data_IF_862114467401
#
_entry.id   IF_862114467401
#
_cell.length_a   1.000
_cell.length_b   1.000
_cell.length_c   1.000
_cell.angle_alpha   90.00
_cell.angle_beta   90.00
_cell.angle_gamma   90.00
#
_symmetry.space_group_name_H-M   'P 1'
#
loop_
_entity.id
_entity.type
_entity.pdbx_description
1 polymer ?
#
# COMPACT_ATOMS: atom_id res chain seq x y z
N UNK A 1 -11.55 -2.55 14.28
CA UNK A 1 -10.34 -3.33 14.05
C UNK A 1 -11.05 -3.75 12.59
N UNK A 2 -10.41 -4.60 12.08
CA UNK A 2 -10.90 -5.28 10.52
C UNK A 2 -11.33 -6.62 11.02
N UNK A 3 -12.59 -7.10 11.09
CA UNK A 3 -13.09 -8.61 11.47
C UNK A 3 -14.30 -9.12 10.45
N UNK A 4 -14.31 -9.02 9.10
CA UNK A 4 -14.76 -9.50 8.57
C UNK A 4 -16.34 -8.50 7.90
N UNK A 5 -16.09 -7.46 7.88
CA UNK A 5 -17.46 -6.46 7.79
C UNK A 5 -17.25 -6.26 6.68
N UNK A 6 -18.51 -5.96 6.09
CA UNK A 6 -18.55 -5.64 4.44
C UNK A 6 -18.51 -4.06 4.53
N UNK A 7 -18.08 -3.59 3.86
CA UNK A 7 -18.01 -1.87 3.46
C UNK A 7 -18.37 -1.41 2.17
N UNK A 8 -19.80 -0.92 1.77
CA UNK A 8 -20.28 0.17 0.64
C UNK A 8 -19.17 0.73 0.13
N UNK A 9 -18.44 0.41 -0.84
CA UNK A 9 -17.86 1.60 -1.37
C UNK A 9 -18.03 1.02 -2.80
N UNK A 10 -18.16 2.27 -3.60
CA UNK A 10 -18.61 2.48 -5.33
C UNK A 10 -17.60 2.85 -6.52
N UNK A 11 -17.63 2.58 -7.15
CA UNK A 11 -16.32 2.76 -8.52
C UNK A 11 -15.82 2.25 -9.05
N UNK A 12 -15.56 2.52 -10.35
CA UNK A 12 -14.21 2.23 -10.89
C UNK A 12 -13.39 2.87 -11.09
N UNK A 13 -11.61 1.57 -11.13
CA UNK A 13 -10.65 2.04 -10.90
C UNK A 13 -9.78 1.08 -11.12
N UNK A 14 -8.22 1.06 -10.85
CA UNK A 14 -7.44 0.36 -11.05
C UNK A 14 -6.84 -0.15 -9.66
N UNK A 15 -7.49 0.42 -8.63
CA UNK A 15 -7.01 0.06 -7.39
C UNK A 15 -7.63 0.24 -5.91
N UNK A 16 -7.67 -0.10 -5.05
CA UNK A 16 -8.28 0.15 -3.21
C UNK A 16 -7.12 0.70 -2.69
N UNK A 17 -7.87 1.57 -2.00
CA UNK A 17 -6.47 2.79 -1.45
C UNK A 17 -7.27 2.28 -0.16
N UNK A 18 -6.60 1.96 1.09
CA UNK A 18 -6.75 1.89 2.33
C UNK A 18 -5.80 2.81 3.23
N UNK A 19 -6.56 3.36 4.07
CA UNK A 19 -5.62 4.13 5.26
C UNK A 19 -5.98 3.13 6.81
N UNK A 20 -4.65 2.79 7.06
CA UNK A 20 -4.60 1.53 7.75
C UNK A 20 -3.20 1.92 8.99
N UNK A 21 -3.57 0.84 9.99
CA UNK A 21 -2.62 0.78 11.31
C UNK A 21 -2.33 -1.05 11.48
N UNK A 22 -1.23 -1.35 11.59
CA UNK A 22 -1.26 -2.15 12.70
C UNK A 22 -0.95 -2.18 14.17
N UNK A 23 -1.44 -2.51 15.41
CA UNK A 23 -1.41 -2.58 16.52
C UNK A 23 -0.58 -3.82 17.06
N UNK A 24 0.44 -4.02 17.56
CA UNK A 24 0.90 -5.21 17.87
C UNK A 24 1.80 -6.04 16.66
N UNK A 25 2.49 -4.68 15.89
CA UNK A 25 3.26 -5.23 15.20
C UNK A 25 2.38 -5.24 13.52
N UNK A 26 3.30 -5.86 12.31
CA UNK A 26 3.00 -5.54 11.19
C UNK A 26 1.21 -6.40 11.17
N UNK A 27 0.28 -6.11 10.85
CA UNK A 27 -0.73 -6.69 10.72
C UNK A 27 -1.24 -7.18 9.14
N UNK A 28 -1.47 -8.27 8.90
CA UNK A 28 -2.02 -8.75 7.24
C UNK A 28 -3.35 -9.79 7.32
N UNK A 29 -3.90 -9.21 6.43
CA UNK A 29 -5.03 -10.35 6.19
C UNK A 29 -5.51 -10.43 5.11
N UNK A 30 -6.64 -11.39 4.37
CA UNK A 30 -7.22 -11.61 3.20
C UNK A 30 -8.34 -11.18 3.12
N UNK A 31 -8.99 -10.17 2.34
CA UNK A 31 -10.45 -9.62 1.93
C UNK A 31 -10.74 -9.72 0.50
N UNK A 32 -11.96 -9.60 0.03
CA UNK A 32 -12.70 -9.53 -1.24
C UNK A 32 -13.26 -8.85 -0.97
N UNK A 33 -13.28 -8.35 -2.73
CA UNK A 33 -13.93 -7.36 -3.71
C UNK A 33 -15.03 -7.94 -4.25
N UNK A 34 -16.14 -7.56 -4.14
CA UNK A 34 -17.17 -7.90 -4.46
C UNK A 34 -17.57 -6.39 -5.92
N UNK A 35 -18.04 -7.41 -6.79
CA UNK A 35 -18.47 -6.20 -8.52
C UNK A 35 -19.54 -6.30 -8.62
N UNK A 36 -20.58 -5.26 -9.60
CA UNK A 36 -21.39 -5.39 -9.31
C UNK A 36 -22.20 -6.20 -10.52
N UNK A 37 -20.98 -6.75 -11.92
CA UNK A 37 -21.59 -7.74 -11.97
C UNK A 37 -21.67 -9.15 -11.27
N UNK A 38 -21.53 -9.07 -9.96
CA UNK A 38 -21.26 -10.27 -9.55
C UNK A 38 -20.21 -10.61 -8.83
N UNK A 39 -19.01 -11.12 -9.95
CA UNK A 39 -18.04 -11.60 -9.59
C UNK A 39 -17.28 -11.05 -8.56
N UNK A 40 -16.49 -11.77 -8.16
CA UNK A 40 -15.34 -11.37 -6.62
C UNK A 40 -13.43 -11.89 -7.09
N UNK A 41 -13.26 -10.45 -6.16
CA UNK A 41 -11.78 -10.75 -6.36
C UNK A 41 -11.00 -10.84 -4.93
N UNK A 42 -10.25 -11.83 -4.76
CA UNK A 42 -9.15 -11.59 -3.00
C UNK A 42 -8.25 -10.84 -3.63
N UNK A 43 -8.01 -9.72 -2.21
CA UNK A 43 -7.13 -8.92 -1.74
C UNK A 43 -6.20 -9.67 -0.61
N UNK A 44 -4.90 -9.07 -0.45
CA UNK A 44 -4.38 -9.29 0.27
C UNK A 44 -3.58 -7.95 1.26
N UNK A 45 -3.69 -7.50 2.34
CA UNK A 45 -3.33 -6.25 2.82
C UNK A 45 -2.82 -6.32 3.56
N UNK A 46 -1.74 -5.50 4.27
CA UNK A 46 -0.49 -5.39 5.12
C UNK A 46 -0.41 -3.90 5.88
N UNK A 47 -0.69 -3.90 6.73
CA UNK A 47 -0.73 -2.72 7.39
C UNK A 47 0.51 -2.61 8.73
N UNK A 48 1.46 -1.72 8.40
CA UNK A 48 3.02 -1.46 9.12
C UNK A 48 1.96 -1.12 10.45
N UNK A 49 2.93 -1.32 12.05
CA UNK A 49 2.63 -1.06 13.30
C UNK A 49 2.79 0.22 13.13
N UNK A 50 1.58 0.82 13.84
CA UNK A 50 1.41 2.42 14.07
C UNK A 50 2.79 3.32 15.03
N UNK A 51 3.47 2.36 15.70
CA UNK A 51 4.25 2.51 16.57
C UNK A 51 5.84 2.62 16.24
N UNK A 52 6.23 1.81 15.25
CA UNK A 52 7.35 1.19 14.95
C UNK A 52 7.29 0.99 13.45
N UNK A 53 6.40 1.07 12.63
CA UNK A 53 6.32 0.73 11.64
C UNK A 53 7.31 2.36 10.70
N UNK A 54 7.62 1.92 9.44
CA UNK A 54 8.82 2.61 8.64
C UNK A 54 8.30 3.97 8.22
N UNK A 55 8.78 4.84 8.40
CA UNK A 55 8.80 6.72 8.39
C UNK A 55 8.70 6.97 7.03
N UNK A 56 8.93 5.89 6.08
CA UNK A 56 9.28 6.37 4.41
C UNK A 56 8.12 5.78 3.93
N UNK A 57 7.35 5.10 4.14
CA UNK A 57 5.87 4.95 3.66
C UNK A 57 4.82 5.59 4.22
N UNK A 58 4.58 5.82 5.32
CA UNK A 58 3.52 6.81 6.52
C UNK A 58 2.85 7.73 5.47
N UNK A 59 1.42 7.93 5.49
CA UNK A 59 0.78 8.93 5.28
C UNK A 59 0.30 10.03 6.28
N UNK A 60 0.64 10.16 7.22
CA UNK A 60 -0.23 10.75 8.37
C UNK A 60 1.23 10.44 9.44
N UNK A 61 2.25 11.27 10.09
CA UNK A 61 2.48 10.86 11.09
C UNK A 61 1.56 11.99 12.12
N UNK A 62 1.35 11.74 13.83
CA UNK A 62 0.76 12.13 14.37
C UNK A 62 2.25 12.91 15.57
N UNK A 63 1.41 14.29 16.03
CA UNK A 63 2.38 15.01 16.84
C UNK A 63 2.68 14.09 17.94
N UNK A 64 2.17 13.45 18.72
CA UNK A 64 2.13 12.68 19.81
C UNK A 64 0.90 11.38 19.98
N UNK A 65 1.33 10.57 21.29
CA UNK A 65 0.19 9.55 21.56
C UNK A 65 -0.18 10.13 22.89
N UNK A 66 -2.06 9.79 23.11
CA UNK A 66 -2.50 10.28 24.11
C UNK A 66 -2.34 8.59 24.98
N UNK A 67 -2.14 8.85 26.03
CA UNK A 67 -2.32 7.56 27.23
C UNK A 67 -2.80 7.61 28.71
N UNK A 68 -3.57 6.96 28.71
CA UNK A 68 -3.92 7.33 30.47
C UNK A 68 -3.10 8.18 31.63
N UNK A 69 -1.67 7.57 31.50
CA UNK A 69 -0.50 8.66 32.37
C UNK A 69 0.08 9.99 31.35
N UNK A 70 -0.83 10.30 30.61
CA UNK A 70 -0.43 11.31 29.92
C UNK A 70 0.32 11.71 28.13
N UNK A 71 0.29 12.45 27.78
CA UNK A 71 0.88 12.66 26.75
C UNK A 71 2.65 12.11 26.30
N UNK A 72 2.54 10.75 25.53
CA UNK A 72 4.11 10.93 24.96
C UNK A 72 4.48 11.47 23.52
N UNK A 73 5.73 11.95 23.51
CA UNK A 73 6.07 12.69 22.55
C UNK A 73 6.55 12.20 21.49
N UNK A 74 6.10 10.88 21.35
CA UNK A 74 5.90 9.81 20.27
C UNK A 74 4.94 9.77 18.74
N UNK A 75 5.75 9.46 17.60
CA UNK A 75 4.92 10.12 16.49
C UNK A 75 4.19 9.19 16.33
N UNK A 76 2.73 8.40 16.46
CA UNK A 76 1.66 7.45 15.87
C UNK A 76 2.41 8.09 14.29
N UNK A 77 1.94 6.67 13.58
CA UNK A 77 2.00 6.75 11.85
C UNK A 77 0.45 5.45 11.31
N UNK A 78 0.01 6.51 10.58
CA UNK A 78 -0.89 6.11 9.60
C UNK A 78 -0.51 5.55 8.26
N UNK A 79 -0.87 5.00 7.08
CA UNK A 79 -0.36 4.18 6.44
C UNK A 79 -1.39 4.48 5.07
N UNK A 80 -1.21 4.59 3.78
CA UNK A 80 -1.94 4.14 2.84
C UNK A 80 -0.92 3.24 1.92
N UNK A 81 -2.22 1.93 1.70
CA UNK A 81 -1.70 0.96 1.41
C UNK A 81 -3.13 0.46 -0.09
N UNK A 82 -2.29 0.62 -1.18
CA UNK A 82 -3.12 0.19 -2.18
C UNK A 82 -2.65 -1.17 -2.50
N UNK A 83 -3.89 -1.85 -3.22
CA UNK A 83 -4.70 -3.37 -3.51
C UNK A 83 -4.92 -3.22 -4.73
N UNK A 84 -4.29 -4.13 -6.02
CA UNK A 84 -4.58 -4.25 -7.35
C UNK A 84 -6.93 -4.15 -7.55
N UNK A 85 -7.13 -3.58 -7.99
CA UNK A 85 -8.53 -4.04 -8.45
C UNK A 85 -8.58 -4.67 -9.84
N UNK A 86 -9.55 -5.69 -10.27
CA UNK A 86 -9.76 -6.52 -11.54
C UNK A 86 -10.14 -5.10 -12.80
N UNK A 87 -9.35 -5.09 -13.67
CA UNK A 87 -9.72 -3.97 -14.80
C UNK A 87 -10.85 -3.66 -15.08
N UNK A 88 -11.51 -2.52 -15.87
CA UNK A 88 -12.98 -2.50 -15.98
C UNK A 88 -14.10 -2.82 -15.02
N UNK A 89 -13.70 -3.34 -13.82
CA UNK A 89 -14.81 -3.91 -13.42
C UNK A 89 -15.71 -2.74 -12.13
N UNK A 90 -16.92 -2.71 -11.66
CA UNK A 90 -17.23 -1.52 -11.00
C UNK A 90 -16.86 -2.37 -9.48
N UNK A 91 -16.37 -1.84 -8.46
CA UNK A 91 -16.86 -2.40 -7.73
C UNK A 91 -18.39 -2.05 -6.53
N UNK A 92 -18.65 -2.79 -5.99
CA UNK A 92 -19.83 -2.79 -5.05
C UNK A 92 -19.22 -2.87 -3.70
N UNK A 93 -18.88 -3.58 -3.35
CA UNK A 93 -18.68 -3.87 -1.37
C UNK A 93 -17.02 -4.50 -1.57
N UNK A 94 -16.58 -4.35 -0.34
CA UNK A 94 -15.10 -4.51 0.24
C UNK A 94 -15.36 -5.21 1.43
N UNK A 95 -15.42 -7.08 1.94
CA UNK A 95 -15.39 -7.34 2.84
C UNK A 95 -13.58 -7.13 3.16
N UNK A 96 -13.58 -6.66 4.28
CA UNK A 96 -12.52 -6.56 4.97
C UNK A 96 -11.82 -7.80 5.84
N UNK A 97 -10.54 -8.48 5.95
CA UNK A 97 -9.95 -9.09 6.66
C UNK A 97 -10.96 -9.84 7.88
N UNK A 98 -10.56 -10.96 8.11
CA UNK A 98 -11.50 -11.05 9.69
C UNK A 98 -9.81 -10.99 10.68
N UNK A 99 -10.46 -10.84 11.91
CA UNK A 99 -9.57 -10.84 13.02
C UNK A 99 -8.81 -11.79 13.30
N UNK A 100 -7.73 -12.19 13.65
CA UNK A 100 -7.35 -13.24 13.58
C UNK A 100 -6.21 -13.47 15.08
N UNK A 101 -6.86 -12.02 16.22
CA UNK A 101 -6.80 -11.93 17.61
C UNK A 101 -5.74 -11.41 17.88
N UNK A 102 -4.84 -11.60 17.35
CA UNK A 102 -3.11 -10.71 17.40
C UNK A 102 -1.84 -10.86 15.85
N UNK A 103 -1.23 -9.85 15.19
CA UNK A 103 -1.79 -8.36 15.12
C UNK A 103 -2.81 -8.04 14.77
N UNK A 104 -3.23 -6.86 15.69
CA UNK A 104 -4.71 -6.61 15.22
C UNK A 104 -4.67 -5.23 13.72
N UNK A 105 -5.53 -5.31 12.64
CA UNK A 105 -5.76 -4.41 11.61
C UNK A 105 -6.62 -3.61 11.52
N UNK A 106 -6.21 -2.25 11.54
CA UNK A 106 -6.82 -1.16 12.01
C UNK A 106 -7.45 -0.67 10.47
N UNK A 107 -8.40 -0.60 9.70
CA UNK A 107 -8.91 0.31 8.71
C UNK A 107 -9.59 1.38 9.19
N UNK A 108 -9.18 2.88 8.67
CA UNK A 108 -10.01 3.82 8.92
C UNK A 108 -10.45 4.24 7.88
N UNK A 109 -10.04 4.67 6.79
CA UNK A 109 -10.64 4.70 5.47
C UNK A 109 -10.10 3.74 4.07
N UNK A 110 -11.08 3.90 3.04
CA UNK A 110 -11.14 3.00 2.01
C UNK A 110 -11.68 3.83 0.63
N UNK A 111 -11.06 3.62 -0.39
CA UNK A 111 -11.94 4.28 -1.60
C UNK A 111 -11.36 3.35 -2.96
N UNK A 112 -11.86 3.55 -4.12
CA UNK A 112 -11.33 3.19 -5.31
C UNK A 112 -10.76 4.51 -5.94
N UNK A 113 -9.18 4.36 -6.28
CA UNK A 113 -8.35 4.42 -6.72
C UNK A 113 -9.09 4.81 -8.28
N UNK A 114 -9.00 5.94 -8.58
CA UNK A 114 -9.28 5.96 -10.45
C UNK A 114 -8.08 5.84 -10.72
N UNK A 115 -8.67 5.13 -12.14
CA UNK A 115 -7.19 4.35 -13.17
C UNK A 115 -6.55 5.67 -13.64
N UNK A 116 -4.83 5.39 -13.34
CA UNK A 116 -4.57 6.88 -14.22
C UNK A 116 -4.37 6.99 -15.97
N UNK A 117 -5.09 7.40 -16.48
CA UNK A 117 -4.79 7.46 -18.04
C UNK A 117 -3.43 8.73 -18.25
N UNK A 118 -3.10 7.93 -19.61
CA UNK A 118 -1.89 8.83 -19.78
C UNK A 118 -0.13 9.26 -19.07
N UNK A 119 -0.43 8.01 -18.12
CA UNK A 119 0.81 7.89 -17.65
C UNK A 119 2.02 7.45 -18.44
N UNK A 120 2.94 8.25 -18.59
CA UNK A 120 4.37 8.21 -18.51
C UNK A 120 5.42 8.50 -17.89
N UNK A 121 5.72 7.28 -17.21
CA UNK A 121 6.63 7.16 -16.35
C UNK A 121 8.00 7.61 -16.04
N UNK A 122 7.72 9.01 -15.29
CA UNK A 122 9.40 9.17 -14.77
C UNK A 122 8.67 9.22 -13.21
N UNK A 123 9.49 8.24 -12.49
CA UNK A 123 9.40 8.02 -11.08
C UNK A 123 9.26 8.46 -9.80
N UNK A 124 7.95 9.31 -9.76
CA UNK A 124 7.15 10.10 -9.26
C UNK A 124 6.23 9.60 -8.01
N UNK A 125 5.91 8.38 -8.60
CA UNK A 125 4.95 7.10 -7.45
C UNK A 125 5.65 6.24 -7.44
N UNK A 126 6.35 5.61 -6.13
CA UNK A 126 6.39 4.59 -5.96
C UNK A 126 5.10 3.08 -5.51
N UNK A 127 5.26 2.26 -5.89
CA UNK A 127 3.90 1.81 -5.89
C UNK A 127 3.92 0.89 -4.35
N UNK A 128 5.38 0.95 -3.77
CA UNK A 128 5.47 0.19 -2.68
C UNK A 128 6.96 0.88 -2.14
N UNK A 129 7.08 0.78 -0.98
CA UNK A 129 8.33 1.11 -0.69
C UNK A 129 8.58 0.13 0.57
N UNK A 130 8.32 -1.05 0.03
CA UNK A 130 8.18 -2.81 0.57
C UNK A 130 9.77 -3.48 0.32
N UNK A 131 10.80 -2.80 -0.14
CA UNK A 131 12.16 -3.76 -0.80
C UNK A 131 13.25 -3.48 0.79
N UNK A 132 12.91 -4.39 1.57
CA UNK A 132 14.35 -4.11 2.35
C UNK A 132 15.98 -3.58 1.29
N UNK A 133 16.31 -2.42 1.65
CA UNK A 133 17.65 -2.60 0.85
C UNK A 133 18.57 -2.70 2.15
N UNK A 134 19.31 -3.93 2.20
CA UNK A 134 20.22 -4.29 3.14
C UNK A 134 20.44 -6.03 2.99
N UNK A 135 21.43 -6.42 3.96
CA UNK A 135 22.81 -5.77 3.63
C UNK A 135 23.66 -5.86 2.73
N UNK A 136 23.90 -4.49 2.16
CA UNK A 136 24.69 -4.70 0.78
C UNK A 136 26.13 -4.02 1.06
N UNK A 137 27.33 -5.26 1.27
CA UNK A 137 28.52 -5.13 1.56
C UNK A 137 29.27 -4.56 -0.03
N UNK A 138 29.94 -4.05 -0.20
CA UNK A 138 30.56 -3.85 -1.35
C UNK A 138 30.28 -3.34 -2.84
N UNK A 139 29.12 -2.92 -2.50
CA UNK A 139 28.17 -2.31 -3.87
C UNK A 139 27.55 -1.21 -4.09
N UNK A 140 27.91 -0.63 -5.28
CA UNK A 140 27.47 0.60 -5.31
C UNK A 140 26.41 0.79 -6.44
N UNK A 141 24.89 0.87 -6.25
CA UNK A 141 23.77 1.32 -6.72
C UNK A 141 24.01 2.67 -7.62
N UNK A 142 23.72 2.65 -9.27
CA UNK A 142 24.07 3.76 -9.16
C UNK A 142 22.52 3.85 -10.35
N UNK A 143 21.68 4.30 -10.09
CA UNK A 143 20.80 4.93 -10.69
C UNK A 143 20.90 6.09 -12.16
N UNK A 144 21.52 5.74 -12.80
CA UNK A 144 21.20 6.24 -14.04
C UNK A 144 20.11 6.51 -14.39
N UNK A 145 19.45 6.99 -14.71
CA UNK A 145 18.36 7.58 -14.84
C UNK A 145 18.05 9.09 -16.29
N UNK A 146 17.86 8.26 -17.59
CA UNK A 146 17.37 8.81 -18.53
C UNK A 146 16.09 8.80 -19.07
N UNK A 147 15.24 10.16 -18.36
CA UNK A 147 13.96 10.40 -18.67
C UNK A 147 13.67 10.63 -20.21
N UNK A 148 12.65 9.71 -20.59
CA UNK A 148 12.30 9.67 -22.17
C UNK A 148 10.63 9.28 -21.85
N UNK A 149 9.39 9.95 -22.67
CA UNK A 149 8.55 9.76 -23.07
C UNK A 149 8.51 9.24 -24.18
N UNK A 150 7.64 7.91 -24.54
CA UNK A 150 7.36 7.17 -25.59
C UNK A 150 7.23 6.28 -25.97
N UNK A 151 5.61 5.62 -26.49
CA UNK A 151 5.12 5.01 -27.20
C UNK A 151 4.61 3.76 -26.27
N UNK A 152 4.10 2.89 -26.92
CA UNK A 152 3.25 1.60 -26.53
C UNK A 152 4.25 0.73 -25.97
N UNK A 153 4.83 0.81 -26.66
CA UNK A 153 6.63 -0.71 -25.48
C UNK A 153 8.04 0.70 -24.88
N UNK A 154 7.98 -0.20 -23.35
CA UNK A 154 9.05 -0.07 -22.58
C UNK A 154 10.08 -1.20 -23.17
N UNK A 155 11.24 -0.22 -23.33
CA UNK A 155 12.15 -1.03 -23.92
C UNK A 155 13.33 -0.62 -22.28
N UNK A 156 13.71 -1.72 -21.56
CA UNK A 156 14.98 -1.85 -20.26
C UNK A 156 16.19 -2.12 -20.76
N UNK A 157 16.91 -1.43 -20.52
CA UNK A 157 18.69 -2.10 -20.51
C UNK A 157 18.81 -2.27 -18.88
N UNK A 158 19.80 -3.08 -19.05
CA UNK A 158 20.70 -3.68 -17.89
C UNK A 158 21.86 -3.79 -18.25
N UNK A 159 22.55 -2.65 -17.85
CA UNK A 159 24.40 -2.84 -18.28
C UNK A 159 25.00 -3.02 -16.38
N UNK A 160 25.66 -3.76 -16.61
CA UNK A 160 26.85 -4.48 -15.32
C UNK A 160 28.24 -4.36 -15.90
N UNK A 161 28.72 -2.98 -15.24
CA UNK A 161 30.49 -3.21 -15.74
C UNK A 161 31.38 -3.43 -14.87
N UNK A 162 30.43 -4.51 -14.46
CA UNK A 162 31.95 -5.68 -13.18
C UNK A 162 31.26 -7.09 -13.95
N UNK A 163 30.45 -7.73 -14.85
CA UNK A 163 30.16 -8.79 -15.65
C UNK A 163 31.72 -8.96 -16.78
N UNK A 164 32.42 -9.55 -16.29
CA UNK A 164 33.83 -10.23 -16.49
C UNK A 164 33.93 -11.76 -16.40
#
# INVERSE_FOLDING_TARGET
RADGQSVRVRGRGDALAFLVAGTGGEASGTGTVRYRDGSRGSYRLTAPDWRSGPLATKSVALPHINTPGGQLAEKARLHVVTVPLAHGREVASVNLPRDPGAPDLHVFALSVRAATKGWTGTWSASTAGYTAVGPWSDRTVRLVVHTSTGGPRVRIRLDNTFAA
#
